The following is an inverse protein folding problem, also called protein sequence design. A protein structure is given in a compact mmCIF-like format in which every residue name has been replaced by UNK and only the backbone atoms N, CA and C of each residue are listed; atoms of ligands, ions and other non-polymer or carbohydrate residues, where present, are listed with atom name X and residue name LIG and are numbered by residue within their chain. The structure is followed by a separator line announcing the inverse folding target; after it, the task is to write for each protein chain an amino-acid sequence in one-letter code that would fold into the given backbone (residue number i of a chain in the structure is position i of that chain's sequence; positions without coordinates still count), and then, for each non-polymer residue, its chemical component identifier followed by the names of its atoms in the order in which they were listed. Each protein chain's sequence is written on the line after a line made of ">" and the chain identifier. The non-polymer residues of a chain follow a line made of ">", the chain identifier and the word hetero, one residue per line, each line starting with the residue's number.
data_IF_478907623018
#
_entry.id   IF_478907623018
#
_cell.length_a   1.000
_cell.length_b   1.000
_cell.length_c   1.000
_cell.angle_alpha   90.00
_cell.angle_beta   90.00
_cell.angle_gamma   90.00
#
_symmetry.space_group_name_H-M   'P 1'
#
loop_
_entity.id
_entity.type
_entity.pdbx_description
1 polymer ?
#
# COMPACT_ATOMS: atom_id res chain seq x y z
N UNK A 1 -23.56 4.96 26.61
CA UNK A 1 -24.59 6.08 25.99
C UNK A 1 -24.15 5.38 24.37
N UNK A 2 -25.32 4.92 24.15
CA UNK A 2 -26.08 4.22 22.90
C UNK A 2 -25.14 5.15 21.98
N UNK A 3 -23.98 5.27 20.93
CA UNK A 3 -23.76 6.40 19.83
C UNK A 3 -24.48 5.62 18.61
N UNK A 4 -25.33 6.90 18.72
CA UNK A 4 -26.57 6.69 17.22
C UNK A 4 -25.62 6.41 16.42
N UNK A 5 -25.60 5.72 15.35
CA UNK A 5 -25.21 5.63 14.14
C UNK A 5 -25.94 6.52 13.11
N UNK A 6 -25.46 6.82 11.76
CA UNK A 6 -25.86 7.66 10.46
C UNK A 6 -25.23 7.06 9.23
N UNK A 7 -25.71 6.98 8.10
CA UNK A 7 -25.08 6.86 7.05
C UNK A 7 -24.71 8.15 6.15
N UNK A 8 -23.70 8.24 5.65
CA UNK A 8 -23.13 9.66 4.40
C UNK A 8 -22.85 8.89 3.28
N UNK A 9 -23.99 9.24 2.42
CA UNK A 9 -23.89 9.24 0.85
C UNK A 9 -22.63 10.41 0.47
N UNK A 10 -21.39 10.14 -0.26
CA UNK A 10 -20.57 10.60 -1.03
C UNK A 10 -20.98 10.83 -2.34
N UNK A 11 -21.67 11.50 -3.13
CA UNK A 11 -21.63 12.09 -4.76
C UNK A 11 -20.73 13.02 -5.97
N UNK A 12 -20.56 12.31 -6.15
CA UNK A 12 -20.96 11.77 -7.72
C UNK A 12 -19.98 10.00 -7.40
N UNK A 13 -19.20 10.73 -5.90
CA UNK A 13 -18.27 9.13 -5.71
C UNK A 13 -19.05 7.77 -5.76
N UNK A 14 -19.95 7.55 -4.94
CA UNK A 14 -20.85 6.72 -4.84
C UNK A 14 -20.59 5.47 -3.74
N UNK A 15 -20.14 6.11 -2.75
CA UNK A 15 -19.38 5.74 -1.99
C UNK A 15 -19.98 5.97 -0.16
N UNK A 16 -20.70 5.23 0.47
CA UNK A 16 -21.30 5.08 1.62
C UNK A 16 -20.69 4.88 2.81
N UNK A 17 -20.55 5.43 3.64
CA UNK A 17 -20.17 4.66 5.10
C UNK A 17 -20.76 5.26 6.62
N UNK A 18 -21.13 3.97 7.63
CA UNK A 18 -21.91 4.18 8.60
C UNK A 18 -20.77 5.13 9.71
N UNK A 19 -21.29 5.40 10.45
CA UNK A 19 -20.36 6.94 10.82
C UNK A 19 -21.28 7.11 12.55
N UNK A 20 -20.52 7.18 13.52
CA UNK A 20 -21.09 8.15 14.51
C UNK A 20 -21.97 9.48 14.24
N UNK A 21 -23.27 9.70 14.91
CA UNK A 21 -23.32 11.22 14.95
C UNK A 21 -22.32 12.05 15.86
N UNK A 22 -22.28 13.04 15.13
CA UNK A 22 -21.56 13.58 15.41
C UNK A 22 -19.46 13.86 14.88
N UNK A 23 -19.96 12.93 13.79
CA UNK A 23 -18.23 12.62 13.05
C UNK A 23 -17.77 13.90 12.37
N UNK A 24 -16.92 14.62 11.75
CA UNK A 24 -17.15 15.71 10.71
C UNK A 24 -17.05 14.97 9.89
N UNK A 25 -17.33 15.53 8.20
CA UNK A 25 -17.52 14.99 7.09
C UNK A 25 -16.00 14.77 6.55
N UNK A 26 -15.27 15.29 6.88
CA UNK A 26 -13.53 15.12 6.75
C UNK A 26 -12.99 13.45 6.77
N UNK A 27 -13.70 13.18 8.40
CA UNK A 27 -13.10 11.84 9.01
C UNK A 27 -14.39 11.07 8.51
N UNK A 28 -15.03 11.20 8.10
CA UNK A 28 -16.38 10.35 7.23
C UNK A 28 -15.56 10.13 6.10
N UNK A 29 -15.49 11.05 5.31
CA UNK A 29 -14.76 11.02 3.94
C UNK A 29 -13.43 10.07 3.51
N UNK A 30 -12.89 10.35 4.53
CA UNK A 30 -11.06 9.17 5.14
C UNK A 30 -11.39 8.22 5.36
N UNK A 31 -12.30 7.48 6.07
CA UNK A 31 -13.16 6.73 6.26
C UNK A 31 -14.04 5.38 5.41
N UNK A 32 -14.54 6.44 4.21
CA UNK A 32 -15.23 6.18 2.96
C UNK A 32 -13.90 5.59 2.01
N UNK A 33 -12.69 6.21 2.08
CA UNK A 33 -12.00 5.82 1.20
C UNK A 33 -11.89 7.45 0.23
N UNK A 34 -12.65 8.57 0.60
CA UNK A 34 -12.27 9.50 -0.41
C UNK A 34 -11.05 10.63 0.80
N UNK A 35 -9.93 10.72 -0.91
CA UNK A 35 -9.18 11.56 -0.49
C UNK A 35 -9.36 13.06 -0.33
N UNK A 36 -10.16 14.06 0.66
CA UNK A 36 -10.10 15.29 0.35
C UNK A 36 -8.93 16.10 0.09
N UNK A 37 -8.87 17.03 0.14
CA UNK A 37 -7.37 18.45 0.47
C UNK A 37 -7.63 19.20 1.74
N UNK A 38 -7.11 18.44 2.65
CA UNK A 38 -6.96 19.01 4.32
C UNK A 38 -5.43 19.57 4.65
N UNK A 39 -4.94 20.37 4.04
CA UNK A 39 -3.81 20.77 4.41
C UNK A 39 -3.38 20.86 5.39
N UNK A 40 -4.50 21.91 6.01
CA UNK A 40 -4.05 22.09 7.29
C UNK A 40 -4.63 21.29 8.75
N UNK A 41 -4.75 19.87 8.22
CA UNK A 41 -4.86 18.52 9.30
C UNK A 41 -6.17 18.63 9.76
N UNK A 42 -7.38 19.93 9.10
CA UNK A 42 -8.41 20.11 9.53
C UNK A 42 -9.13 20.93 10.81
N UNK A 43 -8.06 21.99 10.97
CA UNK A 43 -7.96 23.17 11.61
C UNK A 43 -8.83 24.33 10.91
N UNK A 44 -9.49 24.21 9.63
CA UNK A 44 -10.58 25.13 8.87
C UNK A 44 -9.49 26.34 8.08
N UNK A 45 -8.09 26.05 8.34
CA UNK A 45 -7.70 27.67 7.77
C UNK A 45 -7.02 27.51 6.22
N UNK A 46 -6.54 25.69 5.63
CA UNK A 46 -6.73 26.03 4.20
C UNK A 46 -8.27 26.23 3.24
N UNK A 47 -9.13 26.02 3.77
CA UNK A 47 -10.71 26.19 2.95
C UNK A 47 -10.42 25.25 1.51
N UNK A 48 -9.66 24.04 1.73
CA UNK A 48 -9.64 23.22 0.30
C UNK A 48 -10.68 22.08 0.45
N UNK A 49 -11.31 21.31 1.53
CA UNK A 49 -12.07 20.31 1.79
C UNK A 49 -13.35 20.97 1.59
N UNK A 50 -13.86 21.54 0.75
CA UNK A 50 -15.13 21.71 0.64
C UNK A 50 -15.81 20.96 0.10
N UNK A 51 -17.07 20.48 0.52
CA UNK A 51 -18.45 19.51 -0.10
C UNK A 51 -20.04 20.88 0.22
N UNK A 52 -20.76 19.55 -0.15
CA UNK A 52 -21.83 21.08 -0.21
C UNK A 52 -22.75 19.37 0.60
N UNK A 53 -23.78 20.02 1.18
CA UNK A 53 -24.23 19.12 2.34
C UNK A 53 -25.63 19.19 0.91
N UNK A 54 -26.17 17.69 0.51
CA UNK A 54 -27.64 17.90 -0.28
C UNK A 54 -28.83 17.85 0.54
N UNK A 55 -28.57 16.62 1.86
CA UNK A 55 -29.79 16.11 2.23
C UNK A 55 -29.13 15.80 3.79
N UNK A 56 -29.78 15.84 4.80
CA UNK A 56 -29.66 15.96 5.94
C UNK A 56 -29.01 17.11 6.77
N UNK A 57 -29.12 16.88 8.58
CA UNK A 57 -28.94 17.44 9.41
C UNK A 57 -27.25 17.21 9.91
N UNK A 58 -26.71 18.90 9.96
CA UNK A 58 -25.23 18.78 10.03
C UNK A 58 -25.26 19.93 10.71
N UNK A 59 -24.34 20.27 11.40
CA UNK A 59 -24.03 21.31 12.47
C UNK A 59 -24.01 22.64 11.83
N UNK A 60 -24.99 23.82 12.61
CA UNK A 60 -24.36 25.35 12.10
C UNK A 60 -22.80 25.26 11.61
N UNK A 61 -23.28 26.97 10.70
CA UNK A 61 -22.53 27.38 10.15
C UNK A 61 -21.06 27.95 11.45
N UNK A 62 -20.08 27.25 11.11
CA UNK A 62 -19.02 27.95 12.01
C UNK A 62 -18.82 29.05 11.10
N UNK A 63 -18.11 30.56 12.22
CA UNK A 63 -17.32 31.28 11.84
C UNK A 63 -16.22 31.51 10.85
N UNK A 64 -15.36 30.06 11.12
CA UNK A 64 -14.45 29.70 10.18
C UNK A 64 -14.58 29.13 9.04
N UNK A 65 -16.29 28.12 8.75
CA UNK A 65 -16.74 28.14 7.47
C UNK A 65 -16.87 29.44 6.94
N UNK A 66 -17.92 30.71 7.56
CA UNK A 66 -18.87 31.55 6.95
C UNK A 66 -17.05 32.73 6.41
N UNK A 67 -15.93 32.65 6.74
CA UNK A 67 -15.10 33.19 6.71
C UNK A 67 -14.32 32.83 5.21
N UNK A 68 -13.99 31.33 5.18
CA UNK A 68 -13.59 30.51 4.45
C UNK A 68 -14.50 30.31 2.71
N UNK A 69 -15.50 30.00 3.21
CA UNK A 69 -16.52 30.23 1.71
C UNK A 69 -17.15 31.57 1.37
N UNK A 70 -17.28 32.25 2.15
CA UNK A 70 -18.12 33.53 1.73
C UNK A 70 -19.58 33.29 1.79
N UNK A 71 -20.59 33.85 0.30
CA UNK A 71 -21.38 33.90 -0.41
C UNK A 71 -21.68 32.33 -0.84
N UNK A 72 -20.65 31.45 -0.85
CA UNK A 72 -20.20 30.13 -1.07
C UNK A 72 -21.28 29.10 0.29
N UNK A 73 -21.44 29.76 1.23
CA UNK A 73 -21.91 28.89 2.40
C UNK A 73 -22.97 29.39 2.58
N UNK A 74 -23.94 30.02 1.65
CA UNK A 74 -25.41 30.27 1.63
C UNK A 74 -25.66 29.23 0.69
N UNK A 75 -25.27 28.87 0.07
CA UNK A 75 -25.56 27.99 -1.50
C UNK A 75 -25.17 25.76 -0.62
N UNK A 76 -25.26 26.16 0.89
CA UNK A 76 -24.95 24.52 1.12
C UNK A 76 -23.63 24.48 1.21
N UNK A 77 -22.77 25.09 0.63
CA UNK A 77 -21.43 24.67 1.01
C UNK A 77 -20.89 24.92 1.96
N UNK A 78 -19.92 23.50 2.58
CA UNK A 78 -19.09 23.42 3.56
C UNK A 78 -18.05 23.41 3.79
N UNK A 79 -17.15 23.41 5.27
CA UNK A 79 -15.69 22.69 4.94
C UNK A 79 -15.49 21.35 5.74
N UNK A 80 -15.26 20.67 5.26
CA UNK A 80 -15.86 18.58 5.65
C UNK A 80 -15.16 19.01 6.91
N UNK A 81 -13.97 19.20 7.37
CA UNK A 81 -13.53 19.20 8.54
C UNK A 81 -14.16 20.24 9.67
N UNK A 82 -15.11 21.02 9.22
CA UNK A 82 -15.46 21.87 10.45
C UNK A 82 -17.55 21.33 10.43
N UNK A 83 -17.39 20.61 9.80
CA UNK A 83 -19.06 20.21 9.72
C UNK A 83 -19.18 18.89 10.10
N UNK A 84 -20.09 18.68 11.44
CA UNK A 84 -20.27 17.47 12.20
C UNK A 84 -21.92 17.08 11.32
N UNK A 85 -21.81 15.51 11.50
CA UNK A 85 -23.46 15.04 10.83
C UNK A 85 -23.93 14.25 11.91
N UNK A 86 -25.37 14.59 12.11
CA UNK A 86 -26.17 14.05 13.30
C UNK A 86 -27.65 13.07 12.65
N UNK A 87 -27.56 13.21 11.28
CA UNK A 87 -28.54 12.34 10.99
C UNK A 87 -28.21 11.71 9.41
N UNK A 88 -28.76 10.56 8.76
CA UNK A 88 -28.46 10.30 7.54
C UNK A 88 -28.00 11.85 6.25
N UNK A 89 -27.17 11.71 5.64
CA UNK A 89 -26.58 12.80 4.74
C UNK A 89 -26.35 11.85 3.42
N UNK A 90 -26.88 13.19 2.32
CA UNK A 90 -26.15 13.07 1.74
C UNK A 90 -25.04 14.41 1.15
N UNK A 91 -23.77 13.86 0.65
CA UNK A 91 -22.94 14.75 0.36
C UNK A 91 -22.38 14.78 -1.17
N UNK A 92 -22.27 15.96 -1.69
CA UNK A 92 -21.76 16.19 -2.86
C UNK A 92 -20.13 16.82 -2.74
N UNK A 93 -19.46 15.96 -3.19
CA UNK A 93 -17.93 15.76 -3.20
C UNK A 93 -17.69 17.03 -4.49
N UNK A 94 -16.91 17.99 -4.61
CA UNK A 94 -16.54 18.61 -6.28
C UNK A 94 -15.14 18.35 -5.98
N UNK A 95 -14.91 17.91 -7.58
CA UNK A 95 -13.87 17.59 -7.89
C UNK A 95 -12.48 18.40 -7.39
N UNK A 96 -12.63 19.68 -7.52
CA UNK A 96 -12.10 20.37 -6.97
C UNK A 96 -11.18 20.37 -5.62
N UNK A 97 -11.91 19.28 -4.71
CA UNK A 97 -11.53 18.99 -3.16
C UNK A 97 -11.25 17.81 -3.09
N UNK A 98 -10.86 16.82 -3.91
CA UNK A 98 -10.33 16.03 -4.15
C UNK A 98 -8.79 16.18 -4.49
N UNK A 99 -7.98 15.50 -3.47
CA UNK A 99 -7.10 15.54 -4.01
C UNK A 99 -7.06 14.73 -5.53
N UNK A 100 -5.89 15.37 -6.62
CA UNK A 100 -6.41 14.53 -7.54
C UNK A 100 -5.53 13.11 -8.29
N UNK A 101 -5.76 12.36 -8.70
CA UNK A 101 -5.48 11.72 -9.61
C UNK A 101 -4.17 11.81 -10.33
N UNK A 102 -2.77 12.28 -9.25
CA UNK A 102 -1.90 13.05 -9.91
C UNK A 102 -1.35 12.17 -10.89
N UNK A 103 -0.86 12.54 -11.90
CA UNK A 103 -0.04 11.19 -12.98
C UNK A 103 1.30 11.38 -12.15
N UNK A 104 1.66 10.34 -11.53
CA UNK A 104 2.94 10.16 -10.97
C UNK A 104 3.81 9.70 -12.33
N UNK A 105 5.04 10.29 -12.30
CA UNK A 105 6.07 10.37 -12.70
C UNK A 105 7.20 9.31 -12.61
N UNK A 106 6.33 8.25 -13.33
CA UNK A 106 7.48 6.89 -12.85
C UNK A 106 8.18 6.66 -13.90
N UNK A 107 8.21 7.41 -14.92
CA UNK A 107 8.65 7.06 -15.99
C UNK A 107 10.05 7.62 -15.93
N UNK A 108 11.54 6.84 -15.85
CA UNK A 108 12.15 7.20 -16.24
C UNK A 108 13.50 6.71 -16.92
N UNK A 109 14.71 7.43 -16.84
CA UNK A 109 15.53 6.51 -17.89
C UNK A 109 15.92 5.12 -17.59
N UNK A 110 15.81 4.22 -18.76
CA UNK A 110 16.61 2.66 -18.92
C UNK A 110 17.86 3.17 -18.88
N UNK A 111 18.89 2.84 -18.35
CA UNK A 111 20.08 2.50 -18.07
C UNK A 111 20.79 1.47 -18.43
N UNK A 112 21.25 0.65 -19.40
CA UNK A 112 21.73 -0.68 -19.70
C UNK A 112 22.84 -0.88 -18.62
N UNK A 113 22.58 -1.76 -17.44
CA UNK A 113 23.64 -2.48 -16.39
C UNK A 113 23.74 -3.96 -16.68
N UNK A 114 24.74 -4.50 -15.68
CA UNK A 114 25.21 -6.09 -15.09
C UNK A 114 24.02 -6.67 -14.60
N UNK A 115 22.70 -7.44 -14.62
CA UNK A 115 22.36 -7.52 -13.42
C UNK A 115 22.68 -8.72 -12.53
N UNK A 116 22.99 -7.98 -11.47
CA UNK A 116 23.35 -8.79 -9.67
C UNK A 116 22.21 -9.04 -9.25
N UNK A 117 21.18 -9.46 -8.92
CA UNK A 117 20.18 -9.48 -8.24
C UNK A 117 20.41 -10.45 -6.91
N UNK A 118 20.31 -10.05 -5.49
CA UNK A 118 20.18 -10.86 -4.66
C UNK A 118 19.66 -11.99 -4.54
N UNK A 119 18.51 -11.75 -5.20
CA UNK A 119 17.92 -13.19 -5.36
C UNK A 119 17.70 -13.87 -6.54
N UNK A 120 18.18 -14.75 -7.07
CA UNK A 120 18.67 -15.99 -7.91
C UNK A 120 17.51 -17.07 -8.14
N UNK A 121 17.32 -17.28 -9.64
CA UNK A 121 16.95 -18.38 -9.86
C UNK A 121 17.38 -19.43 -10.19
N UNK A 122 17.26 -20.79 -9.79
CA UNK A 122 18.56 -21.53 -10.03
C UNK A 122 17.47 -23.00 -10.59
N UNK A 123 17.77 -23.33 -11.29
CA UNK A 123 17.43 -24.89 -12.24
C UNK A 123 18.00 -25.90 -11.22
N UNK A 124 16.94 -26.90 -11.10
CA UNK A 124 17.15 -27.91 -10.25
C UNK A 124 16.70 -29.24 -11.48
N UNK A 125 17.65 -29.90 -11.47
CA UNK A 125 17.38 -31.56 -12.13
C UNK A 125 18.32 -32.31 -11.60
N UNK A 126 17.45 -33.08 -10.32
CA UNK A 126 18.42 -34.07 -9.61
C UNK A 126 18.41 -35.53 -10.34
N UNK A 127 18.98 -36.03 -9.96
CA UNK A 127 18.56 -37.53 -9.86
C UNK A 127 18.09 -38.65 -8.64
N UNK A 128 16.92 -39.29 -8.73
CA UNK A 128 16.05 -40.24 -8.39
C UNK A 128 16.77 -40.73 -7.28
N UNK A 129 16.71 -40.79 -5.61
CA UNK A 129 16.84 -41.24 -4.67
C UNK A 129 17.13 -42.81 -5.06
N UNK A 130 18.44 -43.26 -4.82
CA UNK A 130 18.49 -44.93 -5.10
C UNK A 130 19.58 -45.83 -3.98
N UNK A 131 19.29 -46.91 -3.78
CA UNK A 131 20.12 -47.79 -2.95
C UNK A 131 21.74 -47.57 -2.77
N UNK A 132 21.99 -47.08 -3.90
CA UNK A 132 23.37 -47.01 -4.02
C UNK A 132 23.80 -44.88 -3.61
N UNK A 133 22.61 -44.39 -3.38
CA UNK A 133 22.54 -42.86 -2.96
C UNK A 133 21.60 -42.27 -1.84
N UNK A 134 22.29 -42.88 -1.04
CA UNK A 134 20.91 -42.47 0.36
C UNK A 134 21.26 -40.85 1.04
N UNK A 135 21.83 -40.02 -0.02
CA UNK A 135 21.65 -38.97 0.82
C UNK A 135 20.50 -38.29 0.92
N UNK A 136 19.82 -37.59 1.80
CA UNK A 136 18.44 -37.01 1.90
C UNK A 136 18.33 -35.59 0.99
N UNK A 137 16.73 -35.24 0.64
CA UNK A 137 16.41 -33.99 -0.17
C UNK A 137 17.49 -32.89 -0.30
N UNK A 138 17.53 -32.95 1.02
CA UNK A 138 18.16 -30.98 1.52
C UNK A 138 20.09 -31.49 1.12
N UNK A 139 20.17 -32.73 1.83
CA UNK A 139 21.83 -31.91 1.11
C UNK A 139 21.83 -32.35 -0.32
N UNK A 140 20.91 -33.27 -1.07
CA UNK A 140 21.25 -33.48 -2.63
C UNK A 140 21.22 -32.29 -3.35
N UNK A 141 19.90 -31.23 -2.94
CA UNK A 141 19.87 -30.26 -3.46
C UNK A 141 21.00 -28.91 -3.17
N UNK A 142 21.35 -29.39 -1.66
CA UNK A 142 22.96 -28.17 -1.62
C UNK A 142 23.89 -28.52 -2.59
N UNK A 143 24.41 -29.87 -2.18
CA UNK A 143 25.24 -30.43 -3.25
C UNK A 143 25.14 -30.44 -4.78
N UNK A 144 23.85 -30.19 -5.49
CA UNK A 144 23.85 -29.38 -6.98
C UNK A 144 23.88 -28.24 -6.80
N UNK A 145 23.28 -27.28 -6.10
CA UNK A 145 23.42 -25.89 -5.83
C UNK A 145 24.79 -25.48 -5.71
N UNK A 146 25.56 -26.07 -4.79
CA UNK A 146 26.70 -26.18 -4.83
C UNK A 146 27.98 -26.09 -6.01
N UNK A 147 27.20 -27.36 -6.88
CA UNK A 147 28.15 -28.35 -8.17
C UNK A 147 28.00 -26.81 -9.51
N UNK A 148 26.14 -26.64 -9.76
CA UNK A 148 26.10 -25.78 -10.56
C UNK A 148 26.29 -23.95 -10.33
N UNK A 149 26.56 -23.72 -9.17
CA UNK A 149 26.08 -22.11 -9.12
C UNK A 149 27.42 -21.86 -7.88
N UNK A 150 28.10 -22.31 -7.54
CA UNK A 150 29.38 -22.45 -6.45
C UNK A 150 28.46 -22.19 -4.88
N UNK A 151 27.47 -22.10 -4.66
CA UNK A 151 26.26 -21.68 -3.42
C UNK A 151 26.56 -22.93 -2.50
N UNK A 152 27.02 -22.08 -1.22
CA UNK A 152 26.74 -23.32 0.05
C UNK A 152 25.62 -23.19 0.17
N UNK A 153 24.39 -24.06 0.13
CA UNK A 153 23.23 -23.34 0.68
C UNK A 153 22.48 -23.51 1.71
N UNK A 154 21.91 -22.33 2.18
CA UNK A 154 21.19 -23.06 3.63
C UNK A 154 19.55 -23.01 3.02
N UNK A 155 18.74 -23.06 4.31
CA UNK A 155 17.28 -23.88 3.81
C UNK A 155 16.31 -22.69 4.42
N UNK A 156 15.58 -21.50 4.05
CA UNK A 156 14.83 -21.07 5.12
C UNK A 156 13.50 -22.77 5.96
N UNK A 157 13.33 -22.37 6.89
CA UNK A 157 12.61 -23.70 7.43
C UNK A 157 11.01 -24.05 6.69
N UNK A 158 10.09 -23.21 6.40
CA UNK A 158 9.45 -23.43 5.64
C UNK A 158 9.96 -24.27 4.19
N UNK A 159 11.03 -23.90 3.95
CA UNK A 159 11.17 -24.64 2.70
C UNK A 159 11.51 -26.22 3.08
N UNK A 160 12.52 -26.38 4.47
CA UNK A 160 12.60 -27.37 4.52
C UNK A 160 11.56 -28.53 4.66
N UNK A 161 10.34 -28.02 5.32
CA UNK A 161 9.04 -28.64 5.68
C UNK A 161 8.72 -29.10 4.35
N UNK A 162 9.02 -28.76 3.13
CA UNK A 162 7.99 -29.17 2.50
C UNK A 162 8.62 -29.71 1.22
N UNK A 163 10.25 -29.55 1.31
CA UNK A 163 10.99 -29.91 0.35
C UNK A 163 11.21 -31.17 -0.08
N UNK A 164 10.97 -32.34 0.67
CA UNK A 164 10.49 -33.71 0.00
C UNK A 164 9.47 -33.78 -0.98
N UNK A 165 8.40 -33.38 -0.41
CA UNK A 165 7.26 -33.44 -1.16
C UNK A 165 7.17 -32.64 -2.74
N UNK A 166 7.77 -31.22 -2.43
CA UNK A 166 7.64 -31.02 -3.81
C UNK A 166 8.92 -31.24 -4.36
N UNK A 167 9.89 -32.17 -4.18
CA UNK A 167 11.47 -31.99 -5.19
C UNK A 167 10.40 -33.59 -5.54
N UNK A 168 9.65 -34.64 -4.84
CA UNK A 168 8.84 -35.60 -5.73
C UNK A 168 7.89 -36.02 -6.06
N UNK A 169 6.79 -34.53 -6.39
CA UNK A 169 6.07 -34.00 -6.80
C UNK A 169 6.07 -33.45 -8.20
N UNK A 170 7.28 -32.83 -7.97
CA UNK A 170 7.87 -32.28 -9.69
C UNK A 170 8.83 -32.73 -10.41
N UNK A 171 9.01 -34.23 -9.92
CA UNK A 171 9.72 -35.43 -10.30
C UNK A 171 11.33 -34.50 -10.31
N UNK A 172 11.66 -34.47 -9.43
CA UNK A 172 13.07 -33.77 -9.21
C UNK A 172 13.67 -32.89 -10.17
N UNK A 173 12.42 -32.11 -10.72
CA UNK A 173 12.57 -30.66 -11.90
C UNK A 173 11.52 -29.52 -11.78
N UNK A 174 12.40 -28.90 -11.07
CA UNK A 174 12.17 -27.63 -10.47
C UNK A 174 12.93 -26.41 -10.23
N UNK A 175 12.45 -25.04 -9.92
CA UNK A 175 13.32 -23.99 -10.05
C UNK A 175 13.30 -23.80 -8.26
N UNK A 176 14.76 -23.36 -7.52
CA UNK A 176 14.74 -22.69 -6.61
C UNK A 176 14.94 -21.44 -6.96
N UNK A 177 14.47 -20.17 -5.44
CA UNK A 177 14.66 -19.17 -5.18
C UNK A 177 16.04 -18.95 -4.18
N UNK A 178 17.09 -18.50 -4.96
CA UNK A 178 17.79 -18.69 -3.79
C UNK A 178 18.25 -16.60 -3.37
N UNK A 179 18.30 -16.62 -2.27
CA UNK A 179 18.37 -14.72 -1.67
C UNK A 179 19.95 -15.16 -1.12
N UNK A 180 20.92 -14.21 -1.84
CA UNK A 180 22.18 -14.84 -1.10
C UNK A 180 22.27 -16.44 -1.41
N UNK A 181 22.50 -16.88 -0.11
CA UNK A 181 22.88 -18.52 -0.15
C UNK A 181 21.90 -19.03 0.47
N UNK A 182 20.56 -18.68 0.92
CA UNK A 182 19.48 -19.27 1.15
C UNK A 182 18.24 -19.60 0.68
N UNK A 183 18.40 -20.72 0.70
CA UNK A 183 16.75 -21.25 -0.50
C UNK A 183 15.65 -20.86 0.07
N UNK A 184 14.93 -20.17 -0.44
CA UNK A 184 13.59 -19.04 -0.08
C UNK A 184 12.28 -19.73 -0.66
N UNK A 185 12.57 -20.37 -1.86
CA UNK A 185 11.18 -20.92 -2.55
C UNK A 185 11.59 -21.82 -3.15
N UNK A 186 10.76 -22.93 -3.98
CA UNK A 186 10.62 -23.64 -4.35
C UNK A 186 9.72 -23.38 -5.36
N UNK A 187 9.66 -23.50 -6.83
CA UNK A 187 8.78 -23.23 -7.72
C UNK A 187 8.98 -24.14 -9.11
N UNK A 188 7.92 -23.63 -10.05
CA UNK A 188 7.70 -24.13 -10.88
C UNK A 188 8.58 -23.49 -12.41
N UNK A 189 8.98 -24.00 -13.01
CA UNK A 189 9.73 -23.61 -14.52
C UNK A 189 9.74 -22.40 -14.52
N UNK A 190 7.94 -22.20 -14.89
CA UNK A 190 7.63 -21.44 -16.04
C UNK A 190 7.46 -20.16 -15.27
N UNK A 191 7.54 -19.58 -13.77
CA UNK A 191 7.53 -18.47 -13.42
C UNK A 191 8.99 -17.59 -13.26
N UNK A 192 8.50 -16.14 -13.47
CA UNK A 192 10.25 -15.59 -13.14
C UNK A 192 10.10 -15.23 -12.00
N UNK A 193 11.40 -14.91 -11.02
CA UNK A 193 11.92 -13.93 -10.22
C UNK A 193 10.82 -12.78 -10.11
N UNK A 194 10.47 -12.12 -9.66
CA UNK A 194 9.95 -10.83 -8.99
C UNK A 194 10.60 -9.82 -8.45
N UNK A 195 10.70 -8.86 -8.07
CA UNK A 195 11.17 -7.89 -7.05
C UNK A 195 10.68 -6.88 -7.17
N UNK A 196 10.32 -6.32 -6.10
CA UNK A 196 9.34 -5.20 -6.03
C UNK A 196 10.04 -4.02 -5.47
N UNK A 197 10.41 -2.94 -6.29
CA UNK A 197 11.14 -1.68 -5.45
C UNK A 197 9.94 -0.26 -5.31
N UNK A 198 10.30 0.15 -4.20
CA UNK A 198 9.89 0.92 -3.36
C UNK A 198 10.25 2.39 -3.00
N UNK A 199 9.91 3.35 -3.82
CA UNK A 199 10.63 4.61 -3.26
C UNK A 199 9.38 5.79 -2.31
N UNK A 200 9.87 5.95 -1.08
CA UNK A 200 8.68 6.44 -0.02
C UNK A 200 9.28 7.73 0.01
N UNK A 201 8.57 8.58 -0.86
CA UNK A 201 8.77 9.93 -0.78
C UNK A 201 7.98 10.58 0.01
N UNK A 202 7.73 11.68 0.77
CA UNK A 202 6.89 12.58 1.94
C UNK A 202 5.87 12.94 1.18
N UNK A 203 5.76 13.38 -0.09
CA UNK A 203 4.57 13.61 -0.78
C UNK A 203 3.99 12.76 -1.22
N UNK A 204 4.91 11.64 -2.07
CA UNK A 204 4.32 10.33 -2.99
C UNK A 204 4.98 9.17 -2.51
N UNK A 205 4.32 7.60 -2.78
CA UNK A 205 5.20 6.32 -2.90
C UNK A 205 4.55 6.10 -4.53
N UNK A 206 5.76 5.71 -4.85
CA UNK A 206 6.03 4.68 -5.82
C UNK A 206 6.43 3.25 -5.91
N UNK A 207 5.59 2.40 -6.46
CA UNK A 207 6.20 1.23 -6.60
C UNK A 207 7.00 0.68 -7.64
N UNK A 208 7.41 0.15 -8.07
CA UNK A 208 7.83 -0.99 -9.26
C UNK A 208 8.50 -2.26 -9.37
N UNK A 209 7.27 -2.77 -10.47
CA UNK A 209 7.47 -4.50 -9.92
C UNK A 209 8.43 -4.87 -10.78
N UNK A 210 9.63 -5.60 -11.04
CA UNK A 210 10.89 -5.51 -11.78
C UNK A 210 10.94 -7.07 -11.88
N UNK A 211 11.21 -7.97 -13.01
CA UNK A 211 11.63 -9.18 -13.70
C UNK A 211 12.36 -8.76 -13.29
N UNK A 212 13.54 -9.96 -12.16
CA UNK A 212 14.65 -9.91 -11.52
C UNK A 212 15.66 -10.56 -12.79
N UNK A 213 15.55 -11.36 -13.27
CA UNK A 213 16.02 -12.35 -14.41
C UNK A 213 16.59 -11.51 -15.60
N UNK A 214 15.80 -10.36 -16.20
CA UNK A 214 16.05 -9.99 -16.98
C UNK A 214 16.04 -7.86 -17.03
N UNK A 215 15.73 -7.57 -15.80
CA UNK A 215 15.88 -6.04 -15.33
C UNK A 215 14.62 -5.42 -15.63
N UNK A 216 13.69 -5.91 -16.23
CA UNK A 216 12.58 -5.02 -17.09
C UNK A 216 11.63 -5.14 -15.77
N UNK A 217 11.03 -3.63 -15.79
CA UNK A 217 9.67 -3.31 -14.92
C UNK A 217 8.90 -3.72 -15.79
N UNK A 218 7.93 -4.53 -14.64
CA UNK A 218 6.84 -5.17 -15.63
C UNK A 218 5.18 -4.46 -15.46
N UNK A 219 5.63 -3.55 -14.66
CA UNK A 219 5.01 -2.51 -13.58
C UNK A 219 5.19 -1.48 -12.75
N UNK A 220 4.58 0.01 -12.76
CA UNK A 220 4.97 1.19 -11.99
C UNK A 220 3.67 1.96 -11.82
N UNK A 221 3.23 1.99 -10.61
CA UNK A 221 2.02 2.75 -9.86
C UNK A 221 2.46 3.96 -8.62
N UNK A 222 1.97 4.78 -8.42
CA UNK A 222 2.60 5.01 -7.19
C UNK A 222 1.11 6.38 -6.99
N UNK A 223 1.04 6.38 -5.54
CA UNK A 223 0.02 7.09 -5.17
C UNK A 223 0.58 8.18 -3.83
N UNK A 224 -0.11 9.13 -3.12
CA UNK A 224 0.08 9.79 -2.76
C UNK A 224 0.48 9.43 -1.30
N UNK A 225 1.59 10.08 -1.06
CA UNK A 225 1.89 9.36 0.84
C UNK A 225 1.19 9.49 1.59
N UNK A 226 -0.02 8.32 2.16
CA UNK A 226 -0.95 8.30 3.13
C UNK A 226 -0.81 9.15 4.31
N UNK A 227 0.48 9.22 4.70
CA UNK A 227 1.00 10.16 5.92
C UNK A 227 0.79 11.46 5.88
N UNK A 228 0.54 11.97 4.59
CA UNK A 228 0.55 13.18 4.54
C UNK A 228 -0.95 13.87 5.56
N UNK A 229 -1.95 12.89 5.70
CA UNK A 229 -2.63 13.31 6.89
C UNK A 229 -2.40 13.87 8.07
N UNK A 230 -1.42 13.15 8.40
CA UNK A 230 -0.72 13.32 9.83
C UNK A 230 0.37 14.14 10.16
N UNK A 231 1.06 14.91 8.79
CA UNK A 231 1.83 15.82 8.35
C UNK A 231 2.47 16.14 7.10
N UNK A 232 2.18 17.37 7.05
CA UNK A 232 2.89 17.66 5.50
C UNK A 232 4.26 17.41 5.25
N UNK A 233 5.00 17.58 6.05
CA UNK A 233 6.51 17.43 5.94
C UNK A 233 7.29 15.97 7.13
N UNK A 234 8.60 16.01 7.83
CA UNK A 234 8.81 14.74 8.23
C UNK A 234 9.17 15.32 9.96
N UNK A 235 8.71 16.43 9.95
CA UNK A 235 9.26 16.94 11.11
C UNK A 235 7.87 17.48 11.67
N UNK A 236 6.39 17.79 10.98
CA UNK A 236 5.54 17.12 11.98
C UNK A 236 4.63 16.26 11.96
N UNK A 237 5.27 14.72 10.80
CA UNK A 237 4.87 13.17 11.24
C UNK A 237 5.58 12.97 12.63
N UNK A 238 7.13 13.21 12.58
CA UNK A 238 8.12 13.24 14.05
C UNK A 238 7.27 13.73 15.14
N UNK A 239 6.63 15.02 15.28
CA UNK A 239 5.93 15.10 16.59
C UNK A 239 4.11 14.82 16.48
N UNK A 240 3.89 14.46 15.62
CA UNK A 240 2.53 13.61 15.62
C UNK A 240 2.69 12.34 16.49
N UNK A 241 3.84 11.33 16.05
CA UNK A 241 3.88 9.95 16.38
C UNK A 241 4.90 10.08 18.33
N UNK A 242 5.62 11.32 18.07
CA UNK A 242 6.02 11.41 19.59
C UNK A 242 4.55 11.87 20.40
N UNK A 243 3.26 12.31 20.46
CA UNK A 243 2.40 12.44 21.02
C UNK A 243 1.32 11.20 21.48
N UNK A 244 2.28 9.92 21.37
CA UNK A 244 1.81 8.94 21.87
C UNK A 244 1.88 7.64 21.08
N UNK A 245 1.66 6.46 21.60
CA UNK A 245 2.47 5.19 21.29
C UNK A 245 1.22 4.97 19.85
N UNK A 246 -0.37 5.09 20.11
CA UNK A 246 -1.32 4.96 19.32
C UNK A 246 -0.61 6.11 17.82
N UNK A 247 -0.36 7.19 17.60
CA UNK A 247 -0.18 7.81 16.91
C UNK A 247 1.39 7.14 16.45
N UNK A 248 2.31 6.78 16.79
CA UNK A 248 2.86 6.40 16.19
C UNK A 248 3.10 4.97 15.54
N UNK A 249 2.23 4.23 15.81
CA UNK A 249 1.61 3.11 15.36
C UNK A 249 0.90 2.99 13.88
N UNK A 250 0.25 4.17 13.12
CA UNK A 250 -0.63 4.69 12.97
C UNK A 250 -0.13 5.26 11.47
#
# INVERSE_FOLDING_TARGET
>A
MQTRMVQVDFEPIGRRISCAAGTDLLTAARQAGISLIAICGGKGTCGRDRVKVLEGEVSPLSDTERRALHAQADEGMRLACQTLVYSDAKVHVPASSLTAKQRTQVEGESVAFALDPITRAVEIALSDPSLTDLRSDALRLRDHLRERSGIEATYDFQILRQLSDRLRSESWHLRAAVHGEEVVALQEKSRPILGLAVDLGTTKVAGYLVNLENGRTLASEGVMNPQISYGEDVMARIAYALEGPEQADT
#
